data_IF_404028342863
#
_entry.id   IF_404028342863
#
_cell.length_a   1.000
_cell.length_b   1.000
_cell.length_c   1.000
_cell.angle_alpha   90.00
_cell.angle_beta   90.00
_cell.angle_gamma   90.00
#
_symmetry.space_group_name_H-M   'P 1'
#
loop_
_entity.id
_entity.type
_entity.pdbx_description
1 polymer ?
#
# COMPACT_ATOMS: atom_id res chain seq x y z
N UNK A 1 -2.81 54.18 7.78
CA UNK A 1 -3.86 52.97 8.18
C UNK A 1 -2.75 51.61 8.33
N UNK A 2 -2.93 51.03 9.36
CA UNK A 2 -1.62 50.21 9.87
C UNK A 2 -2.01 48.42 9.03
N UNK A 3 -1.53 48.34 8.70
CA UNK A 3 -1.85 46.49 8.41
C UNK A 3 -1.59 45.92 9.67
N UNK A 4 -2.19 44.74 9.56
CA UNK A 4 -2.58 44.07 10.92
C UNK A 4 -1.58 42.69 10.66
N UNK A 5 -0.91 42.32 11.65
CA UNK A 5 0.23 41.42 11.18
C UNK A 5 -0.69 40.04 11.12
N UNK A 6 -0.31 39.25 10.14
CA UNK A 6 -0.27 37.87 9.79
C UNK A 6 -0.90 36.65 10.63
N UNK A 7 -2.15 35.89 10.59
CA UNK A 7 -2.76 34.86 11.59
C UNK A 7 -1.50 33.38 11.19
N UNK A 8 -0.91 33.44 12.28
CA UNK A 8 0.26 32.34 12.20
C UNK A 8 -0.82 30.93 11.78
N UNK A 9 -0.57 30.29 11.18
CA UNK A 9 -1.76 28.96 11.08
C UNK A 9 -1.26 28.73 12.28
N UNK A 10 -2.42 27.49 13.16
CA UNK A 10 -2.02 26.82 13.97
C UNK A 10 -1.62 25.62 14.19
N UNK A 11 -0.76 25.15 15.00
CA UNK A 11 -0.04 23.51 14.99
C UNK A 11 -1.13 22.25 14.44
N UNK A 12 -2.27 22.41 14.35
CA UNK A 12 -3.39 21.66 13.71
C UNK A 12 -3.59 22.30 12.32
N UNK A 13 -3.54 23.09 12.09
CA UNK A 13 -3.58 23.49 10.75
C UNK A 13 -1.86 23.29 9.74
N UNK A 14 -1.31 22.97 10.22
CA UNK A 14 0.49 22.79 9.91
C UNK A 14 -0.03 20.76 9.91
N UNK A 15 0.13 20.61 10.77
CA UNK A 15 -0.35 18.60 10.81
C UNK A 15 -1.42 18.62 10.26
N UNK A 16 -2.30 19.06 9.87
CA UNK A 16 -3.33 18.92 8.49
C UNK A 16 -2.69 18.60 7.19
N UNK A 17 -1.84 19.91 7.14
CA UNK A 17 -1.42 19.72 5.65
C UNK A 17 0.06 18.56 5.42
N UNK A 18 0.24 18.02 6.57
CA UNK A 18 1.48 16.73 6.56
C UNK A 18 0.73 15.61 6.26
N UNK A 19 -0.61 15.72 5.74
CA UNK A 19 -1.42 14.55 5.75
C UNK A 19 -2.34 13.70 4.04
N UNK A 20 -2.09 14.79 3.66
CA UNK A 20 -2.71 14.47 2.52
C UNK A 20 -2.49 13.38 1.01
N UNK A 21 -0.86 12.21 1.74
CA UNK A 21 -0.54 11.38 0.73
C UNK A 21 -1.76 10.51 0.59
N UNK A 22 -1.91 9.87 -0.91
CA UNK A 22 -2.71 8.88 -0.88
C UNK A 22 -1.94 7.87 -1.54
N UNK A 23 -2.63 6.83 -1.59
CA UNK A 23 -1.44 5.57 -2.23
C UNK A 23 -2.23 4.95 -2.91
N UNK A 24 -2.26 5.29 -4.42
CA UNK A 24 -2.55 4.38 -6.06
C UNK A 24 -1.98 2.61 -5.89
N UNK A 25 -2.76 1.81 -4.79
CA UNK A 25 -2.94 0.30 -5.54
C UNK A 25 -3.16 -0.30 -6.89
N UNK A 26 -2.14 -0.77 -7.48
CA UNK A 26 -2.55 -1.51 -8.71
C UNK A 26 -2.14 -2.95 -8.83
N UNK A 27 -3.25 -3.77 -8.88
CA UNK A 27 -3.14 -4.78 -9.17
C UNK A 27 -3.41 -5.69 -10.62
N UNK A 28 -2.81 -6.27 -11.18
CA UNK A 28 -2.90 -6.36 -12.59
C UNK A 28 -2.99 -8.27 -12.62
N UNK A 29 -3.87 -8.93 -12.94
CA UNK A 29 -3.82 -10.68 -12.89
C UNK A 29 -2.88 -10.48 -14.81
N UNK A 30 -2.57 -11.79 -14.53
CA UNK A 30 -1.39 -12.21 -15.72
C UNK A 30 -1.73 -14.05 -15.87
N UNK A 31 -1.09 -14.05 -17.33
CA UNK A 31 -1.70 -15.67 -17.36
C UNK A 31 -0.65 -16.77 -17.08
N UNK A 32 -1.00 -17.74 -15.84
CA UNK A 32 0.10 -18.57 -15.90
C UNK A 32 1.88 -18.31 -16.40
N UNK A 33 2.63 -17.83 -15.35
CA UNK A 33 4.00 -18.09 -15.93
C UNK A 33 4.76 -16.64 -16.69
N UNK A 34 3.79 -15.95 -16.53
CA UNK A 34 3.92 -14.15 -17.21
C UNK A 34 4.87 -13.42 -16.10
N UNK A 35 4.57 -13.67 -14.92
CA UNK A 35 5.10 -12.99 -13.76
C UNK A 35 6.62 -12.42 -14.00
N UNK A 36 7.42 -13.37 -14.29
CA UNK A 36 8.99 -12.97 -14.64
C UNK A 36 9.35 -12.24 -16.20
N UNK A 37 8.54 -12.15 -16.92
CA UNK A 37 8.64 -11.59 -17.99
C UNK A 37 7.79 -9.87 -17.81
N UNK A 38 6.97 -9.86 -16.68
CA UNK A 38 6.48 -8.80 -16.26
C UNK A 38 7.22 -8.00 -15.55
N UNK A 39 7.88 -8.63 -14.24
CA UNK A 39 8.83 -7.89 -13.90
C UNK A 39 10.23 -7.73 -14.31
N UNK A 40 10.44 -8.35 -15.42
CA UNK A 40 11.52 -7.72 -16.01
C UNK A 40 11.14 -6.66 -16.79
N UNK A 41 10.44 -6.63 -17.79
CA UNK A 41 9.56 -5.58 -18.17
C UNK A 41 9.45 -4.23 -17.26
N UNK A 42 9.23 -4.21 -16.30
CA UNK A 42 9.17 -3.41 -15.36
C UNK A 42 10.50 -2.43 -14.52
N UNK A 43 11.42 -3.84 -13.94
CA UNK A 43 12.86 -3.19 -13.82
C UNK A 43 13.72 -2.20 -15.45
N UNK A 44 13.26 -2.84 -16.44
CA UNK A 44 13.71 -2.08 -17.53
C UNK A 44 12.79 -0.51 -17.57
N UNK A 45 11.93 -0.45 -17.30
CA UNK A 45 10.49 0.98 -17.72
C UNK A 45 10.96 1.71 -16.10
N UNK A 46 11.61 1.34 -15.20
CA UNK A 46 11.14 1.93 -13.97
C UNK A 46 11.84 2.95 -14.28
N UNK A 47 13.19 2.91 -14.33
CA UNK A 47 13.78 4.30 -14.14
C UNK A 47 13.64 5.48 -14.91
N UNK A 48 12.66 5.31 -16.24
CA UNK A 48 11.94 6.26 -16.41
C UNK A 48 11.05 6.92 -16.30
N UNK A 49 10.30 5.97 -15.39
CA UNK A 49 9.01 6.27 -14.51
C UNK A 49 9.10 7.21 -13.37
N UNK A 50 10.73 6.97 -12.65
CA UNK A 50 10.70 6.95 -11.39
C UNK A 50 11.33 9.00 -11.34
N UNK A 51 11.45 8.92 -12.61
CA UNK A 51 11.89 10.54 -12.98
C UNK A 51 11.05 11.47 -12.89
N UNK A 52 9.67 11.39 -12.70
CA UNK A 52 8.25 11.90 -12.07
C UNK A 52 8.01 11.32 -10.92
N UNK A 53 8.58 10.89 -9.85
CA UNK A 53 7.86 10.30 -9.05
C UNK A 53 8.46 8.57 -8.47
N UNK A 54 8.94 8.47 -7.37
CA UNK A 54 9.24 7.12 -6.89
C UNK A 54 7.97 5.55 -6.69
N UNK A 55 8.14 4.28 -7.23
CA UNK A 55 7.49 3.61 -6.31
C UNK A 55 7.49 3.26 -5.20
N UNK A 56 6.50 2.80 -4.35
CA UNK A 56 6.53 2.72 -3.08
C UNK A 56 6.60 1.29 -3.00
N UNK A 57 6.42 0.64 -3.48
CA UNK A 57 6.75 -1.30 -3.24
C UNK A 57 6.14 -1.71 -4.90
N UNK A 58 6.56 -3.06 -5.14
CA UNK A 58 6.48 -3.85 -6.35
C UNK A 58 6.84 -5.31 -5.58
N UNK A 59 5.70 -6.04 -5.71
CA UNK A 59 4.86 -7.56 -5.23
C UNK A 59 4.58 -8.42 -6.57
N UNK A 60 4.72 -9.77 -6.26
CA UNK A 60 4.00 -10.51 -6.79
C UNK A 60 3.32 -11.65 -5.87
N UNK A 61 2.08 -12.49 -6.23
CA UNK A 61 1.57 -13.23 -4.83
C UNK A 61 1.96 -14.59 -5.43
N UNK A 62 2.61 -15.04 -4.33
CA UNK A 62 2.91 -16.65 -3.87
C UNK A 62 1.59 -17.28 -3.46
N UNK A 63 0.89 -16.70 -2.56
CA UNK A 63 -0.01 -17.52 -1.87
C UNK A 63 -1.36 -16.71 -1.86
N UNK A 64 -2.61 -17.53 -2.20
CA UNK A 64 -3.84 -16.68 -2.62
C UNK A 64 -4.58 -16.41 -3.59
N UNK A 65 -4.61 -15.33 -4.53
CA UNK A 65 -4.82 -15.25 -6.21
C UNK A 65 -3.34 -15.41 -7.12
N UNK A 66 -3.47 -16.27 -7.70
CA UNK A 66 -2.27 -16.61 -8.37
C UNK A 66 -1.97 -15.84 -9.36
N UNK A 67 -0.51 -15.38 -9.80
CA UNK A 67 -0.47 -14.56 -11.31
C UNK A 67 -0.90 -13.23 -11.31
N UNK A 68 -0.98 -12.76 -10.05
CA UNK A 68 -1.00 -11.31 -9.85
C UNK A 68 0.82 -10.48 -9.29
N UNK A 69 0.51 -9.54 -10.09
CA UNK A 69 1.72 -8.24 -9.83
C UNK A 69 0.90 -7.07 -8.86
N UNK A 70 1.41 -6.84 -8.15
CA UNK A 70 0.67 -5.52 -7.29
C UNK A 70 1.98 -4.89 -6.94
N UNK A 71 1.78 -3.29 -7.76
CA UNK A 71 2.53 -2.40 -7.57
C UNK A 71 1.67 -0.70 -7.24
N UNK A 72 3.17 -0.14 -6.20
CA UNK A 72 2.20 0.64 -5.44
C UNK A 72 2.83 1.77 -5.31
N UNK A 73 1.41 2.94 -5.40
CA UNK A 73 2.39 4.55 -5.80
C UNK A 73 2.13 5.37 -4.82
N UNK A 74 2.66 6.50 -4.18
CA UNK A 74 2.78 7.02 -3.58
C UNK A 74 2.43 8.84 -3.84
N UNK A 75 1.36 9.51 -3.78
CA UNK A 75 1.03 10.83 -4.22
C UNK A 75 0.77 11.55 -2.95
N UNK A 76 0.79 13.17 -3.27
CA UNK A 76 0.31 14.38 -2.21
C UNK A 76 -1.40 14.07 -2.42
N UNK A 77 -1.69 13.88 -3.47
CA UNK A 77 -3.46 14.27 -4.02
C UNK A 77 -3.44 13.38 -4.99
N UNK A 78 -4.64 13.63 -5.59
CA UNK A 78 -5.30 12.80 -6.77
C UNK A 78 -5.04 14.25 -8.56
N UNK A 79 -4.65 15.16 -8.08
CA UNK A 79 -4.20 16.16 -8.70
C UNK A 79 -2.73 16.15 -9.29
N UNK A 80 -1.96 15.79 -8.56
CA UNK A 80 -0.88 15.27 -8.50
C UNK A 80 -0.55 13.86 -9.07
N UNK A 81 -1.21 12.78 -8.83
CA UNK A 81 -1.33 11.92 -9.67
C UNK A 81 -1.69 11.76 -10.82
N UNK A 82 -2.49 13.03 -11.04
CA UNK A 82 -3.07 12.83 -12.54
C UNK A 82 -2.05 13.64 -13.37
N UNK A 83 -0.96 14.60 -13.12
CA UNK A 83 -0.17 15.27 -13.73
C UNK A 83 1.10 14.17 -13.60
N UNK A 84 1.34 13.51 -12.90
CA UNK A 84 2.84 12.71 -12.84
C UNK A 84 2.45 11.69 -13.58
N UNK A 85 0.99 11.14 -13.88
CA UNK A 85 0.71 10.06 -14.91
C UNK A 85 0.99 10.40 -16.37
N UNK A 86 0.47 11.44 -16.55
CA UNK A 86 -0.04 12.33 -17.79
C UNK A 86 1.90 12.79 -18.52
N UNK A 87 2.35 12.67 -17.55
CA UNK A 87 3.90 13.39 -17.61
C UNK A 87 4.65 12.06 -17.88
N UNK A 88 4.52 11.11 -17.08
CA UNK A 88 5.10 9.71 -17.34
C UNK A 88 4.46 8.99 -18.52
N UNK A 89 2.60 9.50 -19.03
CA UNK A 89 2.74 8.36 -20.28
C UNK A 89 2.98 9.03 -21.48
N UNK A 90 3.72 10.34 -21.41
CA UNK A 90 4.68 10.79 -22.98
C UNK A 90 6.26 10.36 -22.69
N UNK A 91 6.46 9.72 -21.76
CA UNK A 91 8.04 8.91 -21.89
C UNK A 91 7.78 7.71 -23.06
N UNK A 92 9.17 7.89 -24.16
CA UNK A 92 8.82 6.71 -25.06
C UNK A 92 9.12 5.31 -24.39
N UNK A 93 9.67 5.53 -23.45
CA UNK A 93 9.75 3.47 -22.40
C UNK A 93 9.01 3.66 -21.56
N UNK A 94 8.41 4.33 -21.68
CA UNK A 94 6.99 4.31 -20.18
C UNK A 94 5.65 4.08 -20.99
N UNK A 95 4.44 3.09 -21.08
CA UNK A 95 4.62 2.12 -19.62
C UNK A 95 5.88 0.70 -19.98
N UNK A 96 6.01 -0.23 -18.92
CA UNK A 96 6.49 -1.67 -19.50
C UNK A 96 5.64 -2.33 -20.15
N UNK A 97 6.79 -2.88 -21.54
CA UNK A 97 6.55 -3.57 -22.39
C UNK A 97 6.26 -4.86 -22.30
N UNK A 98 5.14 -5.14 -21.40
CA UNK A 98 4.11 -6.66 -21.27
C UNK A 98 4.18 -7.20 -22.73
N UNK A 99 4.52 -8.43 -22.71
CA UNK A 99 4.05 -9.03 -24.14
C UNK A 99 2.18 -9.31 -24.22
N UNK A 100 1.87 -8.54 -24.98
CA UNK A 100 0.47 -8.88 -25.52
C UNK A 100 -0.36 -10.25 -25.28
N UNK A 101 -1.40 -9.73 -24.45
CA UNK A 101 -2.47 -10.91 -23.67
C UNK A 101 -1.53 -11.22 -23.00
N UNK A 102 -0.72 -10.86 -21.94
CA UNK A 102 -0.41 -11.56 -21.09
C UNK A 102 -0.72 -10.65 -19.81
N UNK A 103 -1.80 -9.88 -19.94
CA UNK A 103 -2.45 -8.97 -18.73
C UNK A 103 -3.65 -9.29 -19.29
N UNK A 104 -4.38 -9.90 -18.08
CA UNK A 104 -6.01 -10.83 -18.33
C UNK A 104 -6.81 -9.47 -17.69
N UNK A 105 -6.47 -8.75 -16.83
CA UNK A 105 -7.37 -7.83 -16.05
C UNK A 105 -6.23 -6.59 -15.09
N UNK A 106 -7.11 -5.53 -15.34
CA UNK A 106 -6.24 -4.36 -14.20
C UNK A 106 -7.19 -3.53 -13.63
N UNK A 107 -6.55 -3.48 -11.89
CA UNK A 107 -7.40 -2.72 -11.22
C UNK A 107 -6.89 -1.71 -10.91
N UNK A 108 -6.84 -0.49 -9.97
CA UNK A 108 -6.63 0.43 -9.75
C UNK A 108 -7.21 1.24 -8.73
N UNK A 109 -6.92 0.84 -6.85
CA UNK A 109 -7.89 1.80 -6.30
C UNK A 109 -7.32 2.82 -5.65
N UNK A 110 -7.37 3.57 -4.71
CA UNK A 110 -7.22 4.57 -4.18
C UNK A 110 -7.37 4.84 -2.52
N UNK A 111 -5.78 4.89 -1.85
CA UNK A 111 -6.13 4.53 -0.51
C UNK A 111 -5.36 5.31 0.14
N UNK A 112 -6.46 5.37 1.01
CA UNK A 112 -5.81 6.35 2.30
C UNK A 112 -4.86 5.95 3.59
N UNK A 113 -3.58 6.66 4.42
CA UNK A 113 -2.88 5.64 5.07
C UNK A 113 -3.65 6.05 6.31
N UNK A 114 -3.45 5.19 7.19
CA UNK A 114 -3.90 5.67 8.95
C UNK A 114 -3.24 6.74 9.23
N UNK A 115 -3.36 7.26 10.13
CA UNK A 115 -2.92 8.46 10.86
C UNK A 115 -1.41 8.21 11.27
N UNK A 116 -1.74 6.50 11.72
CA UNK A 116 -0.21 6.07 12.51
C UNK A 116 0.78 5.33 11.48
N UNK A 117 0.59 5.22 10.49
CA UNK A 117 1.33 4.52 9.15
C UNK A 117 2.00 5.45 8.98
N UNK A 118 3.33 4.77 8.64
CA UNK A 118 4.97 5.36 8.43
C UNK A 118 4.59 4.86 6.62
N UNK A 119 5.39 6.31 6.07
CA UNK A 119 5.59 6.28 4.35
C UNK A 119 5.99 5.11 4.09
N UNK A 120 5.31 4.41 2.43
CA UNK A 120 5.91 3.47 2.11
C UNK A 120 7.19 4.12 1.42
N UNK A 121 7.35 3.33 0.82
CA UNK A 121 8.35 3.36 -0.28
C UNK A 121 10.47 3.65 0.43
N UNK A 122 11.00 4.15 -0.26
CA UNK A 122 12.99 4.23 0.83
C UNK A 122 13.21 3.15 0.28
N UNK A 123 14.51 2.86 0.31
CA UNK A 123 14.96 1.31 0.88
C UNK A 123 14.60 1.01 2.08
N UNK A 124 13.76 -0.09 2.35
CA UNK A 124 13.27 -0.68 3.12
C UNK A 124 12.97 -2.53 3.58
N UNK A 125 14.17 -2.91 3.76
CA UNK A 125 14.26 -4.32 4.10
C UNK A 125 13.50 -4.60 5.38
N UNK A 126 12.36 -4.95 5.22
CA UNK A 126 11.61 -5.17 6.50
C UNK A 126 11.39 -7.07 6.24
N UNK A 127 11.03 -7.67 5.31
CA UNK A 127 11.38 -9.30 5.06
C UNK A 127 10.92 -9.73 3.48
N UNK A 128 11.37 -11.19 3.38
CA UNK A 128 11.05 -11.77 2.28
C UNK A 128 9.63 -11.89 1.67
N UNK A 129 8.35 -12.10 2.43
CA UNK A 129 7.57 -12.26 1.93
C UNK A 129 6.80 -10.95 3.23
N UNK A 130 5.53 -10.56 2.17
CA UNK A 130 4.78 -9.66 2.70
C UNK A 130 3.32 -10.81 2.50
N UNK A 131 2.27 -10.46 3.90
CA UNK A 131 1.10 -10.88 3.86
C UNK A 131 -0.28 -9.41 3.88
N UNK A 132 -0.23 -9.40 2.81
CA UNK A 132 -1.84 -8.10 2.29
C UNK A 132 -3.10 -8.99 2.96
N UNK A 133 -3.72 -8.17 3.64
CA UNK A 133 -4.77 -8.60 4.05
C UNK A 133 -6.04 -7.27 4.28
N UNK A 134 -6.94 -7.81 3.63
CA UNK A 134 -8.05 -7.08 3.33
C UNK A 134 -9.25 -7.25 3.47
N UNK A 135 -10.22 -6.08 4.43
CA UNK A 135 -10.63 -6.64 5.15
C UNK A 135 -12.51 -5.74 5.17
N UNK A 136 -13.89 -5.91 5.04
CA UNK A 136 -14.69 -4.92 4.65
C UNK A 136 -15.17 -4.78 5.90
N UNK A 137 -15.76 -3.84 6.06
CA UNK A 137 -16.30 -3.64 7.62
C UNK A 137 -18.01 -2.84 7.27
N UNK A 138 -18.82 -3.11 8.54
CA UNK A 138 -20.37 -2.36 7.85
C UNK A 138 -19.95 -0.60 7.53
N UNK A 139 -20.87 0.19 7.48
CA UNK A 139 -20.22 1.35 7.24
C UNK A 139 -20.20 1.98 8.77
N UNK A 140 -19.53 3.30 8.49
CA UNK A 140 -19.15 3.78 9.75
C UNK A 140 -17.87 2.99 10.61
N UNK A 141 -17.67 2.04 10.67
CA UNK A 141 -16.70 1.42 11.01
C UNK A 141 -15.43 1.74 11.55
N UNK A 142 -14.49 2.53 10.74
CA UNK A 142 -13.32 2.59 9.93
C UNK A 142 -12.64 3.68 10.75
N UNK A 143 -13.71 4.94 11.45
CA UNK A 143 -12.93 5.71 12.24
C UNK A 143 -12.75 5.10 13.64
N UNK A 144 -13.58 3.97 14.21
CA UNK A 144 -13.14 3.36 15.66
C UNK A 144 -11.94 1.99 15.26
N UNK A 145 -12.16 1.46 13.85
CA UNK A 145 -11.31 0.92 13.75
C UNK A 145 -9.64 1.48 14.03
N UNK A 146 -9.80 2.54 13.22
CA UNK A 146 -8.33 3.49 13.14
C UNK A 146 -7.85 3.99 14.86
N UNK A 147 -8.97 3.75 15.60
CA UNK A 147 -9.02 4.38 17.21
C UNK A 147 -8.34 2.98 18.14
N UNK A 148 -8.58 1.97 17.72
CA UNK A 148 -8.26 0.41 18.43
C UNK A 148 -6.80 0.26 17.66
N UNK A 149 -6.70 0.20 16.88
CA UNK A 149 -5.81 0.11 16.11
C UNK A 149 -4.25 1.12 16.54
N UNK A 150 -4.43 2.04 16.24
CA UNK A 150 -3.56 3.30 16.99
C UNK A 150 -3.00 2.61 18.41
N UNK A 151 -4.04 2.48 19.33
CA UNK A 151 -4.14 2.00 20.39
C UNK A 151 -2.92 0.74 21.01
N UNK A 152 -2.82 -0.17 19.62
CA UNK A 152 -2.82 -1.05 20.36
C UNK A 152 -1.63 -1.77 19.22
N UNK A 153 -1.07 -0.99 18.45
CA UNK A 153 -0.05 -1.01 17.32
C UNK A 153 1.31 -0.88 17.78
N UNK A 154 1.63 -0.13 18.78
CA UNK A 154 3.37 -0.53 19.62
C UNK A 154 3.29 -1.97 19.90
N UNK A 155 2.50 -2.91 20.70
CA UNK A 155 2.58 -3.90 20.86
C UNK A 155 2.51 -5.02 19.56
N UNK A 156 1.95 -4.80 19.09
CA UNK A 156 2.14 -5.63 18.15
C UNK A 156 3.61 -5.68 16.91
N UNK A 157 3.97 -4.79 16.85
CA UNK A 157 5.20 -4.10 16.20
C UNK A 157 5.97 -4.38 17.18
N UNK A 158 6.18 -4.93 17.89
CA UNK A 158 7.10 -5.52 18.91
C UNK A 158 7.63 -7.04 18.20
N UNK A 159 6.97 -7.08 17.34
CA UNK A 159 6.70 -8.90 16.61
C UNK A 159 7.06 -8.80 14.94
N UNK A 160 6.82 -7.88 15.07
CA UNK A 160 6.45 -7.74 13.07
C UNK A 160 6.12 -6.22 12.86
N UNK A 161 7.27 -5.39 11.82
CA UNK A 161 6.37 -4.42 11.90
C UNK A 161 5.30 -4.15 10.82
N UNK A 162 4.49 -2.97 10.88
CA UNK A 162 3.48 -2.73 10.18
C UNK A 162 4.00 -2.29 8.79
N UNK A 163 4.01 -2.52 7.87
CA UNK A 163 4.68 -2.43 6.57
C UNK A 163 3.73 -0.70 5.57
N UNK A 164 2.11 -1.22 5.93
CA UNK A 164 1.04 -0.01 5.69
C UNK A 164 0.23 -0.41 6.29
N UNK A 165 -0.59 0.31 6.46
CA UNK A 165 -2.02 0.31 7.00
C UNK A 165 -3.12 0.96 6.55
N UNK A 166 -3.86 0.79 5.36
CA UNK A 166 -4.85 1.94 4.84
C UNK A 166 -6.47 1.97 5.06
N UNK A 167 -7.09 2.99 4.33
CA UNK A 167 -8.40 2.58 3.96
C UNK A 167 -9.11 3.40 2.82
N UNK A 168 -10.26 2.64 2.48
CA UNK A 168 -10.45 3.18 1.21
C UNK A 168 -11.60 4.23 1.34
N UNK A 169 -11.38 4.90 0.50
CA UNK A 169 -12.70 6.05 0.45
C UNK A 169 -13.22 6.14 -1.29
N UNK A 170 -12.90 5.55 -2.03
CA UNK A 170 -12.98 5.70 -3.10
C UNK A 170 -13.39 3.94 -3.90
N UNK A 171 -14.33 3.59 -4.81
CA UNK A 171 -14.28 2.09 -5.04
C UNK A 171 -14.75 1.26 -3.98
N UNK A 172 -14.44 0.60 -3.46
CA UNK A 172 -15.53 -0.82 -2.81
C UNK A 172 -15.36 0.06 -1.53
N UNK A 173 -16.35 0.65 -0.52
CA UNK A 173 -16.21 1.69 0.38
C UNK A 173 -15.89 0.84 1.65
N UNK A 174 -15.74 1.24 2.89
CA UNK A 174 -15.45 0.48 4.44
C UNK A 174 -14.64 -0.59 4.23
N UNK A 175 -13.06 -0.13 3.39
CA UNK A 175 -12.25 -1.80 3.44
C UNK A 175 -10.96 -1.31 4.29
N UNK A 176 -10.58 -2.06 4.94
CA UNK A 176 -9.30 -1.60 5.61
C UNK A 176 -7.95 -2.83 5.42
N UNK A 177 -7.25 -2.08 4.72
CA UNK A 177 -5.66 -2.90 4.27
C UNK A 177 -4.80 -2.58 4.96
N UNK A 178 -4.13 -3.67 5.34
CA UNK A 178 -3.08 -3.94 6.32
C UNK A 178 -1.86 -4.89 5.56
N UNK A 179 -0.72 -4.53 5.92
CA UNK A 179 0.19 -5.36 5.16
C UNK A 179 1.56 -5.71 6.09
N UNK A 180 2.20 -6.90 6.43
CA UNK A 180 2.81 -7.59 7.28
C UNK A 180 3.93 -7.98 6.66
N UNK A 181 5.19 -7.29 6.80
CA UNK A 181 6.72 -8.26 6.76
C UNK A 181 6.48 -9.55 7.60
N UNK A 182 7.24 -10.74 6.94
CA UNK A 182 7.57 -11.75 7.64
C UNK A 182 8.97 -12.40 6.82
N UNK A 183 10.27 -12.99 7.37
CA UNK A 183 11.19 -13.65 7.54
C UNK A 183 10.76 -14.60 5.91
N UNK A 184 9.92 -15.66 7.01
CA UNK A 184 9.01 -16.34 6.37
C UNK A 184 7.70 -16.74 6.55
N UNK A 185 7.37 -18.22 5.87
CA UNK A 185 6.01 -18.52 6.51
C UNK A 185 6.21 -19.40 8.45
N UNK A 186 7.14 -19.40 8.63
CA UNK A 186 7.42 -19.92 9.58
C UNK A 186 7.00 -18.83 10.80
N UNK A 187 7.91 -17.97 10.62
CA UNK A 187 8.22 -16.68 11.36
C UNK A 187 6.53 -16.02 11.55
N UNK A 188 5.86 -15.99 10.12
CA UNK A 188 4.31 -15.92 10.15
C UNK A 188 3.74 -16.36 10.99
N UNK A 189 4.16 -17.58 11.14
CA UNK A 189 3.14 -18.55 11.99
C UNK A 189 3.38 -18.26 13.67
N UNK A 190 4.56 -17.75 13.89
CA UNK A 190 5.35 -18.05 15.37
C UNK A 190 4.33 -16.57 15.60
N UNK A 191 4.59 -15.02 15.37
CA UNK A 191 3.90 -14.28 15.05
C UNK A 191 2.49 -14.36 15.45
N UNK A 192 1.75 -14.79 14.79
CA UNK A 192 0.15 -15.06 14.46
C UNK A 192 0.00 -16.12 15.90
N UNK A 193 1.02 -16.79 16.04
CA UNK A 193 0.28 -17.32 17.41
C UNK A 193 0.08 -16.84 18.74
N UNK A 194 0.89 -15.80 18.59
CA UNK A 194 1.23 -14.82 19.93
C UNK A 194 0.14 -14.62 20.15
N UNK A 195 -0.47 -14.50 21.80
CA UNK A 195 -1.26 -13.62 22.20
C UNK A 195 -1.06 -12.34 22.53
N UNK A 196 -1.37 -10.85 21.92
CA UNK A 196 -0.86 -9.75 21.89
C UNK A 196 -1.79 -9.19 22.92
N UNK A 197 -1.87 -8.38 23.97
CA UNK A 197 -2.51 -7.90 24.77
C UNK A 197 -3.41 -6.93 24.29
N UNK A 198 -4.41 -6.64 24.24
CA UNK A 198 -5.10 -5.27 23.60
C UNK A 198 -5.46 -5.50 21.79
N UNK A 199 -4.61 -6.54 21.50
CA UNK A 199 -4.80 -6.48 20.04
C UNK A 199 -6.04 -7.02 19.34
N UNK A 200 -6.32 -5.71 18.30
CA UNK A 200 -7.55 -6.14 17.95
C UNK A 200 -7.97 -7.21 16.97
N UNK A 201 -8.53 -8.55 17.95
CA UNK A 201 -8.61 -9.91 17.61
C UNK A 201 -9.97 -9.60 17.58
N UNK A 202 -10.78 -9.78 15.99
CA UNK A 202 -12.18 -9.60 15.89
C UNK A 202 -13.11 -8.24 15.88
N UNK A 203 -12.78 -7.20 15.41
CA UNK A 203 -12.99 -5.92 15.44
C UNK A 203 -14.87 -5.66 14.98
N UNK A 204 -15.37 -5.61 15.81
CA UNK A 204 -16.99 -5.24 15.82
C UNK A 204 -17.07 -5.11 14.17
N UNK A 205 -17.94 -5.37 13.60
CA UNK A 205 -18.54 -4.68 12.36
C UNK A 205 -17.85 -5.56 11.02
N UNK A 206 -16.98 -6.35 11.46
CA UNK A 206 -16.12 -7.02 10.15
C UNK A 206 -17.31 -8.37 9.04
N UNK A 207 -17.16 -7.53 7.92
CA UNK A 207 -18.35 -8.68 6.78
C UNK A 207 -17.28 -9.56 6.33
N UNK A 208 -16.35 -9.21 5.36
CA UNK A 208 -15.36 -10.12 5.07
C UNK A 208 -13.66 -9.86 5.00
N UNK A 209 -13.10 -11.09 5.12
CA UNK A 209 -11.55 -11.21 5.10
C UNK A 209 -11.01 -11.55 3.80
N UNK A 210 -10.15 -11.11 3.65
CA UNK A 210 -9.51 -11.58 2.44
C UNK A 210 -7.87 -11.63 2.92
N UNK A 211 -6.84 -12.69 1.98
CA UNK A 211 -5.37 -11.98 2.44
C UNK A 211 -4.64 -12.62 1.40
N UNK A 212 -3.33 -12.31 0.98
CA UNK A 212 -2.45 -13.20 -0.27
C UNK A 212 -0.96 -12.63 0.49
N UNK A 213 -0.20 -14.01 0.80
CA UNK A 213 1.13 -13.71 0.64
C UNK A 213 1.72 -13.11 -1.24
N UNK A 214 2.59 -11.97 -0.65
CA UNK A 214 3.21 -11.50 -1.76
C UNK A 214 4.98 -11.75 -1.57
N UNK A 215 5.65 -12.36 -2.79
CA UNK A 215 6.79 -11.75 -2.72
C UNK A 215 7.50 -10.52 -3.47
N UNK A 216 8.64 -9.80 -3.18
CA UNK A 216 8.85 -8.24 -3.55
C UNK A 216 9.96 -9.02 -4.26
N UNK A 217 9.35 -8.05 -5.80
CA UNK A 217 10.43 -8.30 -6.97
C UNK A 217 12.04 -7.58 -6.77
N UNK A 218 13.01 -7.89 -7.53
CA UNK A 218 14.12 -7.49 -6.95
C UNK A 218 14.40 -6.07 -6.97
N UNK A 219 13.94 -5.40 -7.77
CA UNK A 219 13.78 -3.54 -7.82
C UNK A 219 12.79 -3.18 -6.64
N UNK A 220 11.98 -4.28 -6.01
CA UNK A 220 11.18 -3.72 -4.92
C UNK A 220 12.19 -2.62 -3.95
N UNK A 221 11.65 -1.30 -3.70
CA UNK A 221 11.87 -0.78 -2.21
C UNK A 221 11.79 -1.31 -1.23
N UNK A 222 10.43 -1.65 -1.38
CA UNK A 222 10.28 -2.43 0.09
C UNK A 222 10.28 -4.37 -0.14
N UNK A 223 11.38 -4.50 0.51
CA UNK A 223 12.15 -5.91 0.53
C UNK A 223 12.59 -6.70 1.64
#
# INVERSE_FOLDING_TARGET
LKVAPGVSQTNSQKMAAEREMIYEVRTYDLKPGAIPQAEEAFAEALPHREKYGPIAAFWHTEIGPLNQIIHVWGYENLEERDSVRAAAGKDPNWPPKITPGNILNMNSEIWNPAPFMKPMGGDQALGDIYEMRTYTYEPGSIPELLKRWEASLPEREKHSPLAAGMFTEFGGLNRWMHIWPYKDLNHRAEVRAKKIEGWPSGAPGRVRQENKIMVPASFSPMH
#
